data_IF_919631215903
#
_entry.id   IF_919631215903
#
_cell.length_a   1.000
_cell.length_b   1.000
_cell.length_c   1.000
_cell.angle_alpha   90.00
_cell.angle_beta   90.00
_cell.angle_gamma   90.00
#
_symmetry.space_group_name_H-M   'P 1'
#
loop_
_entity.id
_entity.type
_entity.pdbx_description
1 polymer ?
#
# COMPACT_ATOMS: atom_id res chain seq x y z
N UNK A 1 -23.53 28.64 14.23
CA UNK A 1 -23.54 27.12 13.25
C UNK A 1 -25.01 26.32 13.30
N UNK A 2 -25.63 27.28 12.54
CA UNK A 2 -27.10 26.54 12.28
C UNK A 2 -27.03 25.86 10.87
N UNK A 3 -27.02 24.63 10.67
CA UNK A 3 -26.85 24.27 8.95
C UNK A 3 -25.62 23.12 8.63
N UNK A 4 -24.85 23.54 9.93
CA UNK A 4 -23.55 22.60 9.56
C UNK A 4 -23.94 20.77 10.62
N UNK A 5 -23.26 19.85 10.03
CA UNK A 5 -23.07 18.73 10.73
C UNK A 5 -21.47 18.52 10.73
N UNK A 6 -21.70 18.35 12.10
CA UNK A 6 -20.22 17.81 12.43
C UNK A 6 -19.26 16.19 12.10
N UNK A 7 -18.59 16.06 11.98
CA UNK A 7 -18.46 14.65 11.83
C UNK A 7 -17.01 14.15 11.99
N UNK A 8 -16.23 12.71 12.01
CA UNK A 8 -14.74 12.48 13.06
C UNK A 8 -14.31 13.29 11.29
N UNK A 9 -12.90 13.43 11.20
CA UNK A 9 -11.92 13.90 10.28
C UNK A 9 -11.69 12.31 9.32
N UNK A 10 -11.39 12.67 7.92
CA UNK A 10 -11.58 11.30 7.32
C UNK A 10 -10.41 10.88 7.72
N UNK A 11 -10.05 9.45 6.88
CA UNK A 11 -8.56 8.73 7.09
C UNK A 11 -8.03 8.04 5.71
N UNK A 12 -7.79 8.82 4.83
CA UNK A 12 -7.32 8.51 4.07
C UNK A 12 -5.74 6.75 3.84
N UNK A 13 -5.84 6.14 3.97
CA UNK A 13 -5.34 4.46 3.86
C UNK A 13 -4.59 4.17 3.17
N UNK A 14 -4.34 5.53 1.84
CA UNK A 14 -3.10 5.11 0.52
C UNK A 14 -2.76 6.10 0.33
N UNK A 15 -2.02 6.89 0.83
CA UNK A 15 -0.80 7.86 0.06
C UNK A 15 0.49 7.92 -0.19
N UNK A 16 0.54 8.44 -0.85
CA UNK A 16 2.17 8.99 -1.13
C UNK A 16 2.54 10.11 -0.85
N UNK A 17 3.99 10.30 -0.34
CA UNK A 17 4.24 11.07 0.27
C UNK A 17 5.82 11.58 -0.29
N UNK A 18 5.98 10.65 -1.17
CA UNK A 18 7.49 10.97 -1.96
C UNK A 18 8.68 11.71 -1.09
N UNK A 19 8.58 11.47 -0.02
CA UNK A 19 9.52 11.53 1.57
C UNK A 19 9.84 10.42 2.20
N UNK A 20 10.95 9.64 2.01
CA UNK A 20 12.74 10.45 1.36
C UNK A 20 12.34 10.13 -0.16
N UNK A 21 13.25 11.21 -0.67
CA UNK A 21 14.15 10.79 -2.24
C UNK A 21 13.20 11.61 -3.22
N UNK A 22 11.64 11.64 -3.13
CA UNK A 22 10.85 12.38 -4.37
C UNK A 22 10.28 13.95 -3.63
N UNK A 23 10.96 14.50 -2.55
CA UNK A 23 10.78 15.10 -2.18
C UNK A 23 10.39 16.84 -3.00
N UNK A 24 10.64 16.90 -4.43
CA UNK A 24 10.19 17.53 -5.04
C UNK A 24 8.97 17.21 -6.12
N UNK A 25 8.33 16.12 -5.48
CA UNK A 25 6.57 15.60 -6.15
C UNK A 25 6.22 16.25 -4.60
N UNK A 26 5.82 15.68 -3.73
CA UNK A 26 5.50 15.87 -2.84
C UNK A 26 6.26 15.55 -1.04
N UNK A 27 6.12 16.48 -0.20
CA UNK A 27 7.09 15.98 1.07
C UNK A 27 5.59 15.85 2.43
N UNK A 28 6.10 15.55 3.84
CA UNK A 28 4.81 15.88 4.85
C UNK A 28 4.29 16.81 4.96
N UNK A 29 4.75 18.14 4.84
CA UNK A 29 4.55 18.80 5.13
C UNK A 29 3.31 19.03 3.92
N UNK A 30 3.69 19.19 2.72
CA UNK A 30 2.26 19.71 1.93
C UNK A 30 1.39 18.86 1.69
N UNK A 31 1.78 17.59 2.11
CA UNK A 31 0.85 16.42 2.04
C UNK A 31 -0.05 16.82 2.56
N UNK A 32 0.39 16.97 4.25
CA UNK A 32 -0.43 17.28 5.68
C UNK A 32 -1.43 18.22 5.45
N UNK A 33 -0.96 19.64 4.48
CA UNK A 33 -1.73 20.37 4.37
C UNK A 33 -2.54 20.51 3.66
N UNK A 34 -2.21 19.83 2.26
CA UNK A 34 -3.60 19.20 1.59
C UNK A 34 -4.55 18.26 2.14
N UNK A 35 -4.02 17.29 2.80
CA UNK A 35 -4.63 16.79 3.82
C UNK A 35 -5.92 16.98 4.52
N UNK A 36 -5.23 18.11 5.37
CA UNK A 36 -6.56 19.16 6.24
C UNK A 36 -7.61 19.99 5.58
N UNK A 37 -7.42 20.41 4.24
CA UNK A 37 -7.80 21.17 3.33
C UNK A 37 -8.44 20.23 2.82
N UNK A 38 -8.80 19.09 2.51
CA UNK A 38 -9.65 18.08 2.35
C UNK A 38 -10.47 17.60 3.43
N UNK A 39 -10.16 18.20 4.74
CA UNK A 39 -11.04 16.91 5.73
C UNK A 39 -10.39 16.10 6.46
N UNK A 40 -9.15 15.39 5.91
CA UNK A 40 -8.56 14.20 6.35
C UNK A 40 -7.45 14.71 7.50
N UNK A 41 -7.83 13.59 8.88
CA UNK A 41 -6.67 14.14 9.58
C UNK A 41 -5.92 12.96 10.02
N UNK A 42 -6.02 11.77 9.55
CA UNK A 42 -5.37 10.23 9.14
C UNK A 42 -4.92 10.23 7.88
N UNK A 43 -3.65 9.98 7.80
CA UNK A 43 -2.79 9.46 6.73
C UNK A 43 -2.04 7.97 6.80
N UNK A 44 -2.38 7.40 5.97
CA UNK A 44 -1.19 5.32 6.13
C UNK A 44 -0.19 6.48 4.80
N UNK A 45 0.88 6.31 5.08
CA UNK A 45 1.73 7.15 4.30
C UNK A 45 2.55 5.54 3.77
N UNK A 46 2.45 4.81 1.87
CA UNK A 46 2.93 3.99 1.06
C UNK A 46 4.28 3.74 1.08
N UNK A 47 4.97 2.58 1.54
CA UNK A 47 6.31 2.83 1.32
C UNK A 47 7.22 2.39 -0.20
N UNK A 48 6.60 3.11 -1.20
CA UNK A 48 7.48 3.51 -2.27
C UNK A 48 7.93 4.61 -2.15
N UNK A 49 8.96 5.42 -1.47
CA UNK A 49 9.74 5.99 -1.24
C UNK A 49 11.41 5.60 -1.72
N UNK A 50 12.62 6.46 -1.77
CA UNK A 50 13.52 6.05 -2.04
C UNK A 50 14.66 6.42 -0.90
N UNK A 51 15.50 5.86 -0.42
CA UNK A 51 14.63 4.20 -0.23
C UNK A 51 13.92 3.85 0.00
N UNK A 52 13.42 3.08 -0.29
CA UNK A 52 12.02 2.04 0.32
C UNK A 52 11.29 1.85 1.80
N UNK A 53 10.49 1.94 2.35
CA UNK A 53 10.61 1.70 3.77
C UNK A 53 10.69 0.28 4.37
N UNK A 54 11.61 0.00 3.85
CA UNK A 54 11.71 -1.72 4.18
C UNK A 54 12.40 -2.57 5.55
N UNK A 55 13.11 -1.32 6.01
CA UNK A 55 13.58 -1.41 7.18
C UNK A 55 13.77 -0.83 8.52
N UNK A 56 13.64 -1.08 9.72
CA UNK A 56 13.62 -0.39 11.08
C UNK A 56 14.22 1.28 10.82
N UNK A 57 15.12 1.00 10.19
CA UNK A 57 16.02 2.38 10.09
C UNK A 57 15.17 3.56 9.12
N UNK A 58 14.59 3.09 8.54
CA UNK A 58 13.17 4.28 7.50
C UNK A 58 12.45 4.47 8.06
N UNK A 59 11.15 3.38 8.80
CA UNK A 59 10.16 2.93 9.21
C UNK A 59 10.84 4.43 10.35
N UNK A 60 11.85 4.47 11.89
CA UNK A 60 11.77 5.39 12.26
C UNK A 60 12.19 6.59 11.95
N UNK A 61 12.74 7.14 10.87
CA UNK A 61 12.87 8.15 9.93
C UNK A 61 11.53 8.73 9.43
N UNK A 62 10.67 8.05 9.25
CA UNK A 62 9.41 8.36 8.49
C UNK A 62 8.38 8.71 10.07
N UNK A 63 8.29 8.44 10.79
CA UNK A 63 8.13 8.34 12.04
C UNK A 63 8.24 9.63 12.94
N UNK A 64 9.70 10.00 12.69
CA UNK A 64 10.56 11.06 13.57
C UNK A 64 10.13 12.23 12.59
N UNK A 65 10.09 12.15 11.12
CA UNK A 65 9.96 13.44 10.43
C UNK A 65 8.52 13.66 10.01
N UNK A 66 7.40 12.80 9.76
CA UNK A 66 6.19 13.11 10.40
C UNK A 66 5.94 13.64 11.68
N UNK A 67 6.08 13.33 12.52
CA UNK A 67 6.11 14.33 13.45
C UNK A 67 6.16 15.72 13.59
N UNK A 68 7.57 16.00 13.39
CA UNK A 68 8.35 17.19 12.95
C UNK A 68 7.60 17.85 12.00
N UNK A 69 6.95 17.56 10.77
CA UNK A 69 6.59 18.00 9.89
C UNK A 69 5.43 18.20 9.34
N UNK A 70 4.60 17.22 9.58
CA UNK A 70 2.95 17.08 9.51
C UNK A 70 2.46 17.81 10.46
N UNK A 71 1.04 17.79 9.81
CA UNK A 71 -0.19 18.62 10.61
C UNK A 71 -1.16 17.62 10.99
N UNK A 72 -1.17 16.46 10.39
CA UNK A 72 -1.77 15.56 10.83
C UNK A 72 -1.37 14.00 11.02
N UNK A 73 -2.27 13.30 11.57
CA UNK A 73 -1.59 12.09 11.94
C UNK A 73 -1.02 11.21 11.25
N UNK A 74 -0.06 10.90 11.14
CA UNK A 74 0.89 9.79 10.10
C UNK A 74 0.97 8.77 10.54
N UNK A 75 0.23 7.45 9.55
CA UNK A 75 0.85 6.11 10.10
C UNK A 75 1.55 5.74 9.07
N UNK A 76 3.22 5.21 9.33
CA UNK A 76 3.77 4.57 8.14
C UNK A 76 3.28 2.92 7.65
N UNK A 77 3.25 2.50 6.76
CA UNK A 77 2.91 1.37 5.77
C UNK A 77 4.01 0.67 5.49
N UNK A 78 5.30 -0.55 6.25
CA UNK A 78 6.36 -0.83 5.32
C UNK A 78 5.99 -2.10 3.82
N UNK A 79 7.04 -1.86 3.11
CA UNK A 79 6.79 -3.14 2.48
C UNK A 79 6.75 -4.67 2.21
N UNK A 80 5.98 -5.17 1.91
CA UNK A 80 5.76 -6.79 1.85
C UNK A 80 7.25 -7.73 1.83
N UNK A 81 7.93 -7.28 0.80
CA UNK A 81 8.94 -7.69 0.15
C UNK A 81 10.01 -6.38 0.56
N UNK A 82 11.23 -7.23 -0.02
CA UNK A 82 12.55 -6.08 0.13
C UNK A 82 12.40 -5.49 -1.05
N UNK A 83 12.63 -3.91 -0.91
CA UNK A 83 12.73 -3.36 -2.25
C UNK A 83 11.52 -3.59 -3.15
N UNK A 84 10.35 -4.04 -2.38
CA UNK A 84 9.01 -4.17 -3.15
C UNK A 84 9.55 -5.20 -4.49
N UNK A 85 10.27 -6.11 -4.22
CA UNK A 85 10.92 -7.16 -5.81
C UNK A 85 9.61 -8.33 -5.99
N UNK A 86 9.06 -8.49 -4.82
CA UNK A 86 8.01 -9.77 -4.86
C UNK A 86 8.62 -10.93 -4.67
N UNK A 87 10.30 -10.93 -3.74
CA UNK A 87 11.01 -11.99 -3.76
C UNK A 87 11.17 -12.67 -2.15
N UNK A 88 11.46 -12.03 -1.20
CA UNK A 88 11.60 -12.28 -0.38
C UNK A 88 11.42 -11.23 0.88
N UNK A 89 10.41 -11.89 1.64
CA UNK A 89 10.30 -11.17 2.77
C UNK A 89 10.29 -9.92 3.96
N UNK A 90 10.11 -8.81 4.00
CA UNK A 90 10.63 -8.17 5.58
C UNK A 90 10.35 -8.13 6.80
N UNK A 91 11.26 -8.08 7.67
CA UNK A 91 11.13 -8.32 8.75
C UNK A 91 10.16 -7.63 9.66
N UNK A 92 8.77 -8.43 9.10
CA UNK A 92 7.15 -7.72 9.60
C UNK A 92 7.45 -7.44 11.05
N UNK A 93 7.86 -8.79 12.58
CA UNK A 93 7.76 -8.42 13.26
C UNK A 93 8.73 -7.48 14.04
N UNK A 94 10.00 -7.42 13.64
CA UNK A 94 10.37 -6.10 13.82
C UNK A 94 9.96 -4.42 13.46
N UNK A 95 9.27 -4.67 12.35
CA UNK A 95 8.53 -3.70 11.80
C UNK A 95 7.51 -3.17 12.46
N UNK A 96 6.71 -4.04 12.54
CA UNK A 96 5.60 -3.93 13.75
C UNK A 96 5.74 -3.50 14.77
N UNK A 97 6.95 -4.17 15.98
CA UNK A 97 7.26 -3.16 16.77
C UNK A 97 8.14 -1.75 17.04
N UNK A 98 8.19 -0.98 15.75
CA UNK A 98 8.22 0.22 15.87
C UNK A 98 6.99 1.05 15.12
N UNK A 99 5.83 0.33 14.87
CA UNK A 99 4.67 1.40 14.47
C UNK A 99 3.84 1.46 13.79
N UNK A 100 4.37 0.85 12.90
CA UNK A 100 3.84 0.20 11.05
C UNK A 100 2.32 -0.32 11.90
N UNK A 101 1.52 -0.09 10.69
CA UNK A 101 0.14 -0.41 11.04
C UNK A 101 -0.11 -1.32 9.87
N UNK A 102 0.35 -1.29 9.10
CA UNK A 102 0.40 -2.56 7.92
C UNK A 102 1.86 -2.89 6.96
N UNK A 103 1.08 -3.33 5.96
CA UNK A 103 2.48 -3.88 4.81
C UNK A 103 1.75 -3.66 3.04
N UNK A 104 2.48 -3.69 2.29
CA UNK A 104 1.86 -3.23 1.22
C UNK A 104 3.29 -3.00 0.13
N UNK A 105 3.03 -3.42 -0.98
CA UNK A 105 4.11 -3.60 -2.26
C UNK A 105 3.33 -2.07 -3.36
N UNK A 106 2.50 -1.66 -2.92
CA UNK A 106 1.93 -0.52 -3.01
C UNK A 106 1.11 -1.21 -4.54
N UNK A 107 2.10 -0.66 -5.93
CA UNK A 107 1.40 -1.05 -7.22
C UNK A 107 1.60 -2.59 -7.95
N UNK A 108 2.39 -3.06 -6.90
CA UNK A 108 3.42 -4.67 -7.46
C UNK A 108 2.42 -5.81 -6.27
N UNK A 109 1.84 -6.88 -7.52
CA UNK A 109 1.35 -8.10 -6.73
C UNK A 109 2.36 -9.05 -6.67
N UNK A 110 2.30 -9.74 -5.40
CA UNK A 110 3.13 -10.70 -5.03
C UNK A 110 2.57 -12.18 -6.05
N UNK A 111 3.23 -12.42 -6.93
CA UNK A 111 2.76 -13.20 -8.00
C UNK A 111 3.32 -14.62 -7.82
N UNK A 112 4.25 -15.03 -6.48
CA UNK A 112 4.25 -16.02 -6.03
C UNK A 112 3.49 -16.53 -4.94
N UNK A 113 2.56 -17.56 -5.33
CA UNK A 113 1.52 -18.13 -4.51
C UNK A 113 2.25 -19.09 -3.01
N UNK A 114 3.31 -19.39 -3.27
CA UNK A 114 3.93 -20.24 -1.74
C UNK A 114 4.37 -18.67 -1.03
N UNK A 115 5.46 -17.53 -1.16
CA UNK A 115 5.49 -16.78 -0.60
C UNK A 115 4.68 -16.01 -0.08
N UNK A 116 3.22 -15.49 -1.02
CA UNK A 116 1.93 -15.28 -0.34
C UNK A 116 1.41 -15.78 1.22
N UNK A 117 1.25 -17.25 0.46
CA UNK A 117 0.43 -17.94 1.71
C UNK A 117 1.50 -17.96 2.85
N UNK A 118 2.65 -17.84 3.01
CA UNK A 118 3.55 -17.38 4.34
C UNK A 118 3.54 -16.48 4.60
N UNK A 119 3.09 -15.02 3.59
CA UNK A 119 3.16 -13.82 4.04
C UNK A 119 1.98 -13.94 5.05
N UNK A 120 0.73 -14.50 4.59
CA UNK A 120 -0.45 -14.28 5.06
C UNK A 120 -0.45 -15.01 6.35
N UNK A 121 0.36 -16.29 6.39
CA UNK A 121 0.78 -16.77 7.59
C UNK A 121 1.23 -16.12 8.80
N UNK A 122 2.33 -15.61 8.75
CA UNK A 122 3.18 -14.84 9.60
C UNK A 122 2.38 -13.73 9.43
N UNK A 123 1.95 -12.93 8.78
CA UNK A 123 0.84 -11.39 9.42
C UNK A 123 -0.31 -11.81 10.04
N UNK A 124 -0.98 -13.35 10.07
CA UNK A 124 -1.69 -13.83 11.08
C UNK A 124 -1.66 -14.21 12.51
N UNK A 125 -0.44 -14.60 12.66
CA UNK A 125 0.28 -14.96 13.31
C UNK A 125 0.83 -13.59 14.90
N UNK A 126 1.22 -12.50 14.01
CA UNK A 126 1.16 -11.48 14.53
C UNK A 126 0.43 -10.25 14.43
N UNK A 127 -1.00 -10.45 14.21
CA UNK A 127 -2.07 -9.29 14.19
C UNK A 127 -1.43 -8.49 13.45
N UNK A 128 -0.50 -8.46 11.50
CA UNK A 128 -1.12 -7.59 11.04
C UNK A 128 -1.98 -6.92 9.73
N UNK A 129 -2.09 -6.01 9.30
CA UNK A 129 -2.79 -5.38 7.93
C UNK A 129 -1.66 -5.98 6.91
N UNK A 130 -2.26 -6.83 5.49
CA UNK A 130 -1.52 -7.03 4.44
C UNK A 130 -2.56 -6.33 3.66
N UNK A 131 -1.97 -5.37 3.24
CA UNK A 131 -2.92 -4.65 1.24
C UNK A 131 -2.09 -4.85 0.23
N UNK A 132 -2.72 -5.56 -0.06
CA UNK A 132 -2.04 -6.37 -1.89
C UNK A 132 -2.64 -5.81 -3.15
N UNK A 133 -1.99 -5.37 -4.32
CA UNK A 133 -2.27 -5.03 -5.67
C UNK A 133 -2.93 -6.00 -6.07
N UNK A 134 -4.13 -6.49 -6.74
CA UNK A 134 -4.59 -7.70 -7.21
C UNK A 134 -4.28 -6.93 -8.99
N UNK A 135 -3.43 -7.71 -9.62
CA UNK A 135 -3.14 -7.65 -10.65
C UNK A 135 -1.98 -8.87 -11.08
N UNK A 136 -2.42 -9.64 -12.17
CA UNK A 136 -1.41 -10.79 -12.61
C UNK A 136 -0.72 -9.82 -13.71
N UNK A 137 0.52 -9.77 -13.38
CA UNK A 137 1.73 -9.22 -14.07
C UNK A 137 2.00 -9.58 -15.63
N UNK A 138 2.03 -11.03 -16.02
CA UNK A 138 1.84 -11.05 -17.37
C UNK A 138 0.81 -11.04 -18.08
N UNK A 139 -0.56 -11.12 -17.54
CA UNK A 139 -1.88 -10.18 -18.15
C UNK A 139 -1.92 -9.20 -18.38
N UNK A 140 -1.18 -8.58 -17.86
CA UNK A 140 -1.38 -6.93 -17.24
C UNK A 140 -0.18 -6.07 -18.10
N UNK A 141 1.19 -6.97 -18.43
CA UNK A 141 2.31 -6.05 -19.25
C UNK A 141 1.65 -5.66 -20.22
N UNK A 142 2.42 -5.06 -20.51
CA UNK A 142 2.61 -3.63 -21.94
C UNK A 142 1.04 -3.32 -22.28
N UNK A 143 0.12 -3.41 -21.32
CA UNK A 143 -1.53 -2.91 -21.60
C UNK A 143 -1.56 -1.48 -20.81
N UNK A 144 -2.64 -0.83 -21.19
CA UNK A 144 -2.84 1.17 -21.45
C UNK A 144 -3.63 1.54 -20.98
N UNK A 145 -4.62 0.45 -20.57
CA UNK A 145 -6.18 0.55 -20.62
C UNK A 145 -7.20 -0.58 -20.45
N UNK A 146 -8.28 -0.34 -19.92
CA UNK A 146 -8.63 -1.52 -19.32
C UNK A 146 -9.44 -2.02 -21.07
N UNK A 147 -9.47 -3.61 -21.03
CA UNK A 147 -10.11 -3.89 -22.47
C UNK A 147 -11.42 -3.70 -22.53
N UNK A 148 -12.06 -3.53 -24.14
CA UNK A 148 -13.06 -3.05 -24.21
C UNK A 148 -13.24 -2.45 -25.75
N UNK A 149 -14.58 -2.20 -25.69
CA UNK A 149 -14.82 -0.99 -27.22
C UNK A 149 -13.82 -0.25 -27.13
N UNK A 150 -13.42 0.78 -26.18
CA UNK A 150 -12.71 1.92 -26.39
C UNK A 150 -11.60 1.57 -27.27
N UNK A 151 -10.76 0.51 -26.06
CA UNK A 151 -9.62 0.10 -25.95
C UNK A 151 -9.36 -0.48 -27.97
N UNK A 152 -10.54 -1.17 -28.35
CA UNK A 152 -10.47 -1.74 -29.54
C UNK A 152 -10.39 -0.69 -30.62
N UNK A 153 -11.12 0.28 -30.48
CA UNK A 153 -11.62 1.61 -31.78
C UNK A 153 -10.59 2.40 -31.50
N UNK A 154 -9.54 2.62 -30.07
CA UNK A 154 -8.21 3.24 -30.52
C UNK A 154 -6.89 2.70 -30.98
N UNK A 155 -6.72 0.86 -31.04
CA UNK A 155 -5.88 -0.13 -31.56
C UNK A 155 -5.14 0.04 -30.14
N UNK A 156 -5.49 0.38 -29.17
CA UNK A 156 -4.59 -0.02 -27.53
C UNK A 156 -4.74 -0.95 -26.93
N UNK A 157 -3.71 -1.99 -26.70
CA UNK A 157 -3.98 -3.32 -25.45
C UNK A 157 -4.57 -3.05 -24.76
N UNK A 158 -5.78 -3.96 -24.67
CA UNK A 158 -6.14 -3.71 -23.12
C UNK A 158 -5.82 -4.75 -21.76
N UNK A 159 -6.38 -4.45 -20.85
CA UNK A 159 -5.74 -5.62 -19.66
C UNK A 159 -7.22 -5.80 -19.62
N UNK A 160 -7.24 -7.40 -19.21
CA UNK A 160 -8.45 -8.30 -19.26
C UNK A 160 -8.97 -8.20 -17.52
N UNK A 161 -10.14 -7.72 -17.71
CA UNK A 161 -10.75 -8.33 -16.18
C UNK A 161 -10.39 -9.37 -15.20
N UNK A 162 -10.13 -10.44 -15.98
CA UNK A 162 -9.27 -11.73 -15.63
C UNK A 162 -8.07 -11.37 -14.69
N UNK A 163 -7.28 -10.55 -15.03
CA UNK A 163 -6.05 -10.69 -14.66
C UNK A 163 -6.27 -9.82 -13.03
N UNK A 164 -7.25 -9.47 -12.33
CA UNK A 164 -7.66 -9.33 -11.31
C UNK A 164 -8.27 -10.25 -10.69
N UNK A 165 -8.98 -10.88 -11.32
CA UNK A 165 -9.89 -11.80 -10.55
C UNK A 165 -8.90 -13.22 -10.05
N UNK A 166 -8.02 -13.70 -11.33
CA UNK A 166 -7.05 -14.40 -10.46
C UNK A 166 -6.32 -14.75 -9.36
N UNK A 167 -5.95 -13.43 -9.32
CA UNK A 167 -5.35 -13.07 -8.01
C UNK A 167 -5.79 -12.47 -7.13
N UNK A 168 -7.13 -12.20 -6.83
CA UNK A 168 -8.12 -12.27 -5.91
C UNK A 168 -8.61 -13.46 -5.56
N UNK A 169 -8.81 -14.46 -6.43
CA UNK A 169 -9.27 -15.72 -6.30
C UNK A 169 -8.46 -16.59 -5.82
N UNK A 170 -6.95 -16.61 -6.18
CA UNK A 170 -5.93 -17.04 -5.14
C UNK A 170 -5.82 -16.29 -3.99
N UNK A 171 -5.68 -15.37 -3.65
CA UNK A 171 -5.85 -14.77 -2.07
C UNK A 171 -6.72 -15.48 -1.53
N UNK A 172 -7.85 -15.04 -1.80
CA UNK A 172 -9.30 -15.23 -0.87
C UNK A 172 -8.83 -17.05 -0.66
N UNK A 173 -8.66 -17.60 -1.86
CA UNK A 173 -8.46 -19.26 -1.55
C UNK A 173 -7.36 -19.59 -0.25
N UNK A 174 -5.88 -18.65 -0.69
CA UNK A 174 -4.95 -18.75 0.60
C UNK A 174 -5.57 -18.36 1.76
N UNK A 175 -6.00 -17.44 1.88
CA UNK A 175 -6.99 -17.01 3.08
C UNK A 175 -7.74 -18.14 3.77
N UNK A 176 -8.98 -18.72 3.22
CA UNK A 176 -9.51 -19.46 3.81
C UNK A 176 -8.78 -20.63 4.24
N UNK A 177 -7.81 -21.61 3.29
CA UNK A 177 -7.10 -22.35 4.04
C UNK A 177 -6.67 -22.39 4.91
N UNK A 178 -6.11 -20.71 5.90
CA UNK A 178 -5.78 -20.36 7.47
C UNK A 178 -6.56 -20.08 8.20
N UNK A 179 -7.66 -20.49 8.02
CA UNK A 179 -9.07 -20.10 8.64
C UNK A 179 -9.33 -21.28 9.75
N UNK A 180 -8.69 -22.62 8.99
CA UNK A 180 -9.18 -23.92 9.27
C UNK A 180 -7.71 -24.14 9.81
N UNK A 181 -7.10 -23.25 10.19
CA UNK A 181 -6.14 -24.32 11.67
C UNK A 181 -5.79 -23.41 12.84
#
# INVERSE_FOLDING_TARGET
MEGLVAIPGLVDMKAFVGEPGFEYKENFRTLSQAALAGGVTSIVTMPNTKPVIDNVSMVDFIIRRGRDKAKVNLFPCASITRQMEGNQMTEFGLLKARGIIGFSDVNKTIQNSELMSRIMNYASDIDVLIMQHVEDYELAKNSCINQGEVATRLGLQGVSDIAEKIIIERDLSLLLSLIHI
#
